data_IF_607344968976
#
_entry.id   IF_607344968976
#
_cell.length_a   1.000
_cell.length_b   1.000
_cell.length_c   1.000
_cell.angle_alpha   90.00
_cell.angle_beta   90.00
_cell.angle_gamma   90.00
#
_symmetry.space_group_name_H-M   'P 1'
#
loop_
_entity.id
_entity.type
_entity.pdbx_description
1 polymer ?
#
# COMPACT_ATOMS: atom_id res chain seq x y z
N UNK A 1 -7.05 -4.87 -13.09
CA UNK A 1 -6.51 -4.16 -13.80
C UNK A 1 -4.80 -4.51 -13.60
N UNK A 2 -4.31 -5.34 -14.70
CA UNK A 2 -2.73 -5.00 -14.67
C UNK A 2 -1.97 -3.60 -14.71
N UNK A 3 -0.84 -3.61 -15.34
CA UNK A 3 0.11 -2.13 -15.09
C UNK A 3 -0.53 -1.25 -16.40
N UNK A 4 -0.41 -0.52 -16.18
CA UNK A 4 -1.62 0.51 -17.48
C UNK A 4 -1.15 2.04 -17.65
N UNK A 5 -0.76 2.50 -18.77
CA UNK A 5 -0.85 3.60 -18.89
C UNK A 5 -1.94 5.09 -19.50
N UNK A 6 -2.93 3.84 -19.54
CA UNK A 6 -4.42 4.66 -19.66
C UNK A 6 -5.33 5.40 -18.85
N UNK A 7 -4.84 6.09 -18.44
CA UNK A 7 -5.56 7.14 -17.28
C UNK A 7 -6.56 7.19 -16.84
N UNK A 8 -7.52 7.08 -18.55
CA UNK A 8 -8.74 7.22 -18.47
C UNK A 8 -9.60 6.33 -17.73
N UNK A 9 -9.04 4.32 -18.32
CA UNK A 9 -9.75 3.59 -17.61
C UNK A 9 -9.38 3.52 -16.11
N UNK A 10 -7.94 3.94 -16.19
CA UNK A 10 -8.02 3.62 -14.24
C UNK A 10 -8.68 4.66 -13.29
N UNK A 11 -8.69 5.84 -14.01
CA UNK A 11 -9.80 6.91 -13.35
C UNK A 11 -11.34 6.24 -12.78
N UNK A 12 -11.43 5.68 -14.20
CA UNK A 12 -13.29 5.08 -14.07
C UNK A 12 -13.07 3.99 -13.30
N UNK A 13 -12.16 3.05 -13.06
CA UNK A 13 -12.32 2.32 -12.34
C UNK A 13 -12.19 2.08 -10.97
N UNK A 14 -11.38 3.43 -10.42
CA UNK A 14 -11.69 3.60 -9.22
C UNK A 14 -12.72 4.75 -9.38
N UNK A 15 -13.67 5.22 -10.04
CA UNK A 15 -15.07 5.72 -9.56
C UNK A 15 -15.89 4.80 -9.35
N UNK A 16 -15.64 3.72 -9.68
CA UNK A 16 -16.67 2.40 -9.70
C UNK A 16 -16.53 1.95 -8.52
N UNK A 17 -15.65 2.42 -7.18
CA UNK A 17 -15.42 1.25 -6.29
C UNK A 17 -16.72 2.06 -5.49
N UNK A 18 -17.12 0.88 -4.30
CA UNK A 18 -18.27 1.15 -3.57
C UNK A 18 -17.54 0.36 -2.25
N UNK A 19 -17.13 1.81 -1.02
CA UNK A 19 -16.69 1.71 0.41
C UNK A 19 -17.32 0.45 0.44
N UNK A 20 -17.30 -0.82 0.93
CA UNK A 20 -18.31 -1.67 1.90
C UNK A 20 -16.84 -2.65 2.64
N UNK A 21 -17.39 -2.61 4.07
CA UNK A 21 -17.18 -3.98 4.59
C UNK A 21 -15.89 -3.09 5.92
N UNK A 22 -14.92 -3.92 5.32
CA UNK A 22 -13.52 -3.83 6.53
C UNK A 22 -12.27 -3.12 6.10
N UNK A 23 -11.25 -2.70 6.12
CA UNK A 23 -9.87 -2.56 6.02
C UNK A 23 -9.30 -3.49 6.12
N UNK A 24 -8.63 -3.88 5.38
CA UNK A 24 -7.76 -4.80 4.92
C UNK A 24 -6.60 -4.71 4.56
N UNK A 25 -5.93 -3.22 4.54
CA UNK A 25 -4.68 -2.77 3.56
C UNK A 25 -3.30 -3.66 3.62
N UNK A 26 -3.02 -4.65 4.36
CA UNK A 26 -2.12 -5.61 4.09
C UNK A 26 -2.31 -6.06 2.65
N UNK A 27 -4.07 -6.35 2.48
CA UNK A 27 -4.05 -7.30 1.38
C UNK A 27 -3.66 -6.35 -0.43
N UNK A 28 -4.53 -4.92 0.23
CA UNK A 28 -4.20 -4.03 -0.59
C UNK A 28 -2.82 -3.98 -1.00
N UNK A 29 -1.86 -3.77 -0.09
CA UNK A 29 -0.08 -3.67 -0.26
C UNK A 29 0.40 -5.06 -1.23
N UNK A 30 -0.28 -6.02 -0.52
CA UNK A 30 0.52 -7.17 -1.35
C UNK A 30 0.38 -7.22 -2.63
N UNK A 31 -1.01 -6.83 -3.37
CA UNK A 31 -1.53 -6.92 -4.45
C UNK A 31 -1.18 -5.84 -5.24
N UNK A 32 -0.70 -4.54 -5.13
CA UNK A 32 0.29 -3.88 -5.20
C UNK A 32 1.78 -3.79 -5.91
N UNK A 33 2.15 -5.11 -4.69
CA UNK A 33 3.27 -5.12 -5.08
C UNK A 33 3.67 -6.52 -5.84
N UNK A 34 2.49 -7.64 -6.13
CA UNK A 34 2.30 -8.27 -7.07
C UNK A 34 2.17 -7.63 -8.49
N UNK A 35 1.85 -6.33 -8.58
CA UNK A 35 1.54 -5.57 -9.71
C UNK A 35 2.59 -5.58 -10.53
N UNK A 36 3.80 -4.65 -9.39
CA UNK A 36 5.16 -3.91 -9.95
C UNK A 36 6.16 -5.43 -9.80
N UNK A 37 6.19 -5.98 -9.34
CA UNK A 37 7.28 -7.25 -8.85
C UNK A 37 7.63 -8.05 -10.63
N UNK A 38 8.79 -7.97 -11.37
CA UNK A 38 8.64 -8.43 -12.06
C UNK A 38 8.38 -10.64 -11.77
N UNK A 39 8.63 -11.26 -10.57
CA UNK A 39 8.26 -12.13 -10.10
C UNK A 39 6.91 -12.98 -10.12
N UNK A 40 5.84 -12.04 -10.35
CA UNK A 40 4.51 -12.28 -10.49
C UNK A 40 4.07 -12.15 -11.75
N UNK A 41 4.98 -11.44 -12.63
CA UNK A 41 4.50 -11.35 -13.75
C UNK A 41 3.34 -12.51 -14.79
N UNK A 42 3.95 -14.08 -14.32
CA UNK A 42 2.95 -14.77 -14.59
C UNK A 42 1.71 -14.78 -14.23
N UNK A 43 1.04 -13.66 -13.13
CA UNK A 43 -0.19 -13.35 -13.02
C UNK A 43 -0.84 -12.83 -13.74
N UNK A 44 -0.58 -12.16 -14.64
CA UNK A 44 -0.77 -10.90 -15.45
C UNK A 44 -0.98 -11.33 -16.99
N UNK A 45 -1.92 -11.44 -17.62
CA UNK A 45 -2.32 -11.68 -18.82
C UNK A 45 -1.35 -10.56 -20.16
N UNK A 46 -0.51 -9.17 -19.84
CA UNK A 46 -0.17 -8.05 -20.46
C UNK A 46 0.27 -6.87 -19.45
N UNK A 47 1.12 -6.19 -19.69
CA UNK A 47 2.09 -5.16 -19.15
C UNK A 47 2.73 -5.77 -18.07
N UNK A 48 3.73 -6.81 -18.28
CA UNK A 48 4.52 -6.99 -17.12
C UNK A 48 5.85 -6.23 -16.72
N UNK A 49 5.86 -6.30 -15.22
CA UNK A 49 6.74 -5.24 -14.39
C UNK A 49 8.18 -5.73 -15.16
N UNK A 50 8.87 -4.60 -15.48
CA UNK A 50 10.58 -4.44 -15.60
C UNK A 50 11.39 -4.93 -14.23
N UNK A 51 12.43 -5.58 -14.70
CA UNK A 51 13.37 -5.26 -13.39
C UNK A 51 13.99 -3.68 -13.40
N UNK A 52 13.80 -3.51 -11.35
CA UNK A 52 14.33 -2.71 -11.01
C UNK A 52 15.65 -2.08 -11.26
N UNK A 53 15.90 -0.95 -11.67
CA UNK A 53 17.07 -0.15 -12.50
C UNK A 53 17.01 1.75 -11.55
N UNK A 54 17.90 1.68 -10.80
CA UNK A 54 17.97 2.93 -9.80
C UNK A 54 18.20 3.57 -11.28
N UNK A 55 18.58 3.73 -12.20
CA UNK A 55 19.10 4.81 -13.47
C UNK A 55 17.88 4.78 -14.60
N UNK A 56 16.97 3.71 -14.62
CA UNK A 56 16.12 3.64 -15.90
C UNK A 56 14.82 3.70 -15.63
N UNK A 57 14.76 2.51 -14.75
CA UNK A 57 13.09 2.02 -13.56
C UNK A 57 13.23 2.34 -12.27
N UNK A 58 12.25 3.21 -11.63
CA UNK A 58 12.30 2.98 -10.52
C UNK A 58 10.79 2.56 -10.55
N UNK A 59 10.30 2.02 -9.35
CA UNK A 59 9.29 1.33 -8.85
C UNK A 59 8.60 1.38 -7.73
N UNK A 60 7.61 2.13 -7.70
CA UNK A 60 6.88 2.36 -6.57
C UNK A 60 5.43 1.67 -6.29
N UNK A 61 5.11 1.27 -4.96
CA UNK A 61 3.98 0.84 -4.54
C UNK A 61 3.30 2.24 -3.49
N UNK A 62 2.33 2.68 -3.45
CA UNK A 62 1.39 3.85 -2.43
C UNK A 62 0.75 3.33 -1.98
N UNK A 63 0.64 3.31 -0.86
CA UNK A 63 -0.58 2.67 0.52
C UNK A 63 -0.95 3.81 0.97
N UNK A 64 -2.54 4.20 0.93
CA UNK A 64 -3.29 5.84 1.27
C UNK A 64 -4.60 4.79 1.72
N UNK A 65 -4.18 4.92 3.16
CA UNK A 65 -5.56 4.99 4.35
C UNK A 65 -5.09 5.79 5.84
N UNK A 66 -6.51 5.30 6.43
CA UNK A 66 -6.79 5.80 7.94
C UNK A 66 -5.94 5.30 8.97
N UNK A 67 -4.57 3.87 8.35
CA UNK A 67 -4.17 3.33 8.90
C UNK A 67 -4.45 2.05 9.78
N UNK A 68 -5.64 2.66 10.19
CA UNK A 68 -6.54 1.37 10.94
C UNK A 68 -7.39 0.18 10.71
N UNK A 69 -6.20 -0.88 10.31
CA UNK A 69 -6.47 -2.29 9.67
C UNK A 69 -7.19 -3.09 11.05
N UNK A 70 -8.57 -3.24 10.67
CA UNK A 70 -9.28 -3.76 11.27
C UNK A 70 -9.73 -5.07 10.48
N UNK A 71 -9.23 -5.69 9.58
CA UNK A 71 -9.11 -6.86 9.11
C UNK A 71 -7.60 -7.71 8.94
N UNK A 72 -7.80 -8.20 9.94
CA UNK A 72 -6.41 -9.23 9.85
C UNK A 72 -6.38 -10.79 8.88
N UNK A 73 -5.10 -10.65 8.15
CA UNK A 73 -5.57 -12.42 7.51
C UNK A 73 -4.19 -12.91 7.43
N UNK A 74 -4.24 -13.26 9.00
CA UNK A 74 -2.92 -13.74 8.99
C UNK A 74 -2.68 -15.42 9.10
N UNK A 75 -3.98 -15.79 8.64
CA UNK A 75 -3.97 -17.47 8.35
C UNK A 75 -5.38 -18.03 7.53
N UNK A 76 -5.61 -17.23 6.54
CA UNK A 76 -6.97 -17.40 5.25
C UNK A 76 -8.07 -17.25 6.82
N UNK A 77 -8.77 -16.91 6.04
CA UNK A 77 -10.55 -16.55 6.62
C UNK A 77 -10.97 -15.39 7.77
N UNK A 78 -11.92 -14.40 7.44
CA UNK A 78 -12.25 -13.27 8.91
C UNK A 78 -13.05 -14.27 9.67
N UNK A 79 -11.93 -14.39 10.79
CA UNK A 79 -12.89 -15.05 11.93
C UNK A 79 -13.63 -13.86 13.20
N UNK A 80 -14.95 -14.20 13.59
CA UNK A 80 -15.69 -13.27 14.26
C UNK A 80 -14.56 -13.35 15.36
N UNK A 81 -13.93 -11.88 16.07
CA UNK A 81 -13.70 -11.91 17.81
C UNK A 81 -12.31 -11.60 17.85
N UNK A 82 -11.56 -11.61 16.44
CA UNK A 82 -9.84 -11.55 16.81
C UNK A 82 -9.59 -9.60 16.71
N UNK A 83 -10.07 -8.87 18.05
CA UNK A 83 -8.98 -7.99 18.66
C UNK A 83 -7.97 -8.88 18.99
N UNK A 84 -6.91 -7.75 19.31
CA UNK A 84 -5.65 -7.78 20.02
C UNK A 84 -4.58 -9.56 19.63
N UNK A 85 -4.35 -9.00 18.23
CA UNK A 85 -3.13 -9.64 18.02
C UNK A 85 -2.32 -8.44 16.90
N UNK A 86 -1.54 -8.07 17.60
CA UNK A 86 -0.32 -6.91 17.36
C UNK A 86 -0.24 -6.51 15.32
N UNK A 87 -0.93 -5.36 15.32
CA UNK A 87 -0.51 -4.57 13.62
C UNK A 87 0.24 -4.59 13.20
N UNK A 88 1.60 -4.07 14.20
CA UNK A 88 2.92 -3.99 13.71
C UNK A 88 3.88 -5.38 13.54
N UNK A 89 3.58 -6.57 14.67
CA UNK A 89 4.18 -7.67 13.98
C UNK A 89 4.17 -8.34 13.08
N UNK A 90 2.92 -8.07 12.18
CA UNK A 90 2.34 -8.99 11.17
C UNK A 90 3.34 -8.07 9.97
N UNK A 91 3.18 -7.06 9.75
CA UNK A 91 4.01 -5.99 8.76
C UNK A 91 5.75 -6.26 8.79
N UNK A 92 6.20 -6.18 10.02
CA UNK A 92 7.70 -6.40 10.03
C UNK A 92 7.71 -7.78 10.05
N UNK A 93 7.15 -9.00 9.82
CA UNK A 93 6.99 -10.39 8.97
C UNK A 93 7.56 -10.47 7.20
N UNK A 94 6.86 -9.38 6.78
CA UNK A 94 7.19 -9.19 5.79
C UNK A 94 8.51 -8.46 4.84
N UNK A 95 8.95 -9.68 4.82
CA UNK A 95 10.30 -8.99 3.77
C UNK A 95 10.57 -8.66 2.34
N UNK A 96 8.89 -7.86 2.34
CA UNK A 96 9.19 -6.71 1.24
C UNK A 96 9.85 -5.41 0.94
N UNK A 97 10.26 -5.09 2.17
CA UNK A 97 11.11 -4.00 2.39
C UNK A 97 12.21 -3.79 1.38
N UNK A 98 12.89 -4.82 1.14
CA UNK A 98 14.30 -4.88 0.14
C UNK A 98 14.53 -5.82 -0.61
N UNK A 99 13.47 -6.68 -1.30
CA UNK A 99 13.29 -7.15 -2.01
C UNK A 99 13.16 -6.57 -3.96
N UNK A 100 14.32 -6.37 -4.24
CA UNK A 100 13.73 -6.00 -5.84
C UNK A 100 13.51 -4.77 -5.59
N UNK A 101 14.19 -3.70 -5.60
CA UNK A 101 14.05 -2.26 -5.36
C UNK A 101 13.22 -1.54 -5.46
N UNK A 102 12.03 -1.94 -4.59
CA UNK A 102 10.72 -1.36 -5.01
C UNK A 102 10.47 -0.90 -3.92
N UNK A 103 10.31 0.89 -3.77
CA UNK A 103 9.97 1.93 -2.95
C UNK A 103 8.81 1.82 -2.55
N UNK A 104 8.15 2.16 -1.12
CA UNK A 104 7.10 2.24 -0.67
C UNK A 104 6.52 2.92 0.06
N UNK A 105 5.99 4.04 -0.56
CA UNK A 105 5.49 5.68 -0.01
C UNK A 105 3.96 4.85 1.00
N UNK A 106 3.96 5.25 2.25
CA UNK A 106 2.92 5.18 2.88
C UNK A 106 2.55 7.06 2.96
N UNK A 107 0.84 7.01 2.37
CA UNK A 107 -0.02 8.32 3.03
C UNK A 107 -1.25 8.00 4.15
N UNK A 108 -1.27 8.59 5.38
CA UNK A 108 -1.85 8.13 6.22
C UNK A 108 -2.49 9.97 6.70
N UNK A 109 -3.98 9.92 6.26
CA UNK A 109 -4.83 10.87 6.09
C UNK A 109 -5.64 10.83 7.28
N UNK A 110 -5.70 12.29 7.94
CA UNK A 110 -5.88 12.50 9.58
C UNK A 110 -5.95 11.55 10.64
N UNK A 111 -4.50 10.84 10.78
CA UNK A 111 -4.05 10.10 11.45
C UNK A 111 -3.71 10.94 12.82
N UNK A 112 -4.35 10.68 14.52
CA UNK A 112 -3.64 10.45 15.78
C UNK A 112 -2.55 10.55 15.39
N UNK A 113 -1.54 11.74 16.28
CA UNK A 113 -0.35 11.56 16.74
C UNK A 113 0.18 10.61 17.42
N UNK A 114 0.95 9.56 17.49
CA UNK A 114 1.30 8.63 18.34
C UNK A 114 0.35 7.65 18.26
N UNK A 115 -0.40 7.59 17.62
CA UNK A 115 -1.84 6.40 17.44
C UNK A 115 -0.58 4.75 17.16
N UNK A 116 -1.63 3.96 16.61
CA UNK A 116 -1.19 2.98 16.43
C UNK A 116 -1.26 2.74 14.80
N UNK A 117 -2.14 3.64 14.28
CA UNK A 117 -2.30 4.04 13.00
C UNK A 117 -1.30 4.42 12.26
N UNK A 118 -0.23 5.46 12.87
CA UNK A 118 0.97 6.34 12.86
C UNK A 118 1.85 5.57 12.86
N UNK A 119 1.78 3.97 13.70
CA UNK A 119 3.15 2.96 13.95
C UNK A 119 3.20 2.02 12.38
N UNK A 120 1.89 2.00 12.41
CA UNK A 120 1.75 1.06 11.16
C UNK A 120 2.20 1.68 9.79
N UNK A 121 1.75 2.99 9.47
CA UNK A 121 1.84 3.12 8.07
C UNK A 121 4.43 3.82 8.42
N UNK A 122 4.64 4.05 9.60
CA UNK A 122 5.94 4.32 9.38
C UNK A 122 6.48 2.66 9.38
N UNK A 123 5.97 1.76 9.93
CA UNK A 123 6.69 0.23 9.92
C UNK A 123 6.36 -0.48 8.58
N UNK A 124 5.51 0.15 7.21
CA UNK A 124 5.13 -0.30 6.00
C UNK A 124 6.04 0.54 5.07
N UNK A 125 6.72 1.61 5.52
CA UNK A 125 7.47 2.91 4.38
C UNK A 125 8.68 1.90 4.24
N UNK A 126 9.01 2.86 3.00
CA UNK A 126 10.66 2.13 2.89
C UNK A 126 11.78 2.90 3.69
N UNK A 127 12.01 4.29 4.44
CA UNK A 127 12.17 4.47 5.10
C UNK A 127 11.28 5.69 5.77
N UNK A 128 11.88 6.11 7.32
CA UNK A 128 10.95 7.25 7.71
C UNK A 128 10.24 8.40 7.13
N UNK A 129 11.53 8.50 5.46
CA UNK A 129 11.41 10.06 4.32
C UNK A 129 9.96 9.30 3.96
N UNK A 130 9.98 8.27 3.26
CA UNK A 130 8.49 8.04 2.81
C UNK A 130 6.93 8.02 3.06
N UNK A 131 6.98 8.64 4.38
CA UNK A 131 5.64 8.68 5.04
C UNK A 131 5.44 9.81 5.20
N UNK A 132 4.14 10.26 4.48
CA UNK A 132 3.53 11.43 4.91
C UNK A 132 2.12 11.30 5.49
N UNK A 133 1.81 12.25 6.45
CA UNK A 133 0.99 12.31 7.07
C UNK A 133 -0.19 13.80 7.07
N UNK A 134 -1.09 13.33 6.14
CA UNK A 134 -1.76 14.86 5.78
C UNK A 134 -2.64 15.06 6.49
N UNK A 135 -2.96 15.96 7.18
CA UNK A 135 -4.43 16.49 8.36
C UNK A 135 -5.65 16.76 7.66
N UNK A 136 -5.33 16.91 6.04
CA UNK A 136 -6.54 17.60 5.50
C UNK A 136 -6.33 17.27 3.53
N UNK A 137 -7.54 17.12 3.04
CA UNK A 137 -7.26 16.78 1.96
C UNK A 137 -6.44 18.53 0.76
N UNK A 138 -6.28 19.04 1.30
CA UNK A 138 -5.20 20.35 0.84
C UNK A 138 -3.68 19.57 0.87
N UNK A 139 -3.46 19.04 2.32
CA UNK A 139 -2.19 18.81 2.55
C UNK A 139 -2.18 17.22 2.13
N UNK A 140 -3.13 16.51 1.86
CA UNK A 140 -3.00 15.36 0.92
C UNK A 140 -2.35 16.11 -0.40
N UNK A 141 -2.99 16.41 -1.04
CA UNK A 141 -2.66 16.91 -2.62
C UNK A 141 -1.28 17.61 -2.74
N UNK A 142 -0.40 18.01 -1.82
CA UNK A 142 0.60 18.56 -1.32
C UNK A 142 1.38 17.21 -0.78
N UNK A 143 1.19 16.10 -0.68
CA UNK A 143 1.76 14.76 0.01
C UNK A 143 1.76 14.16 -1.44
N UNK A 144 1.04 13.58 -2.43
CA UNK A 144 1.17 13.26 -3.48
C UNK A 144 2.01 14.15 -4.78
N UNK A 145 1.66 15.53 -4.21
CA UNK A 145 3.02 16.42 -5.27
C UNK A 145 4.53 16.55 -5.31
N UNK A 146 4.78 15.57 -3.73
CA UNK A 146 6.12 15.52 -3.02
C UNK A 146 6.35 14.33 -3.70
N UNK A 147 5.97 13.32 -4.05
CA UNK A 147 6.06 12.02 -3.88
C UNK A 147 6.77 11.94 -5.91
#
# INVERSE_FOLDING_TARGET
MPLSSDKAAMKSLISSFNVTGSTAGQIGLAWGWYTVSPSFNPLWSGNPAGPADPDELLKVVILMTDGEFNTNYCTGVLAPGFRQWRRADQLRRHQWRSAEGIVVYTVGLELAAGGEAEEVMQSCATSPTHVYLPSSGADLSQAFAAI
#
